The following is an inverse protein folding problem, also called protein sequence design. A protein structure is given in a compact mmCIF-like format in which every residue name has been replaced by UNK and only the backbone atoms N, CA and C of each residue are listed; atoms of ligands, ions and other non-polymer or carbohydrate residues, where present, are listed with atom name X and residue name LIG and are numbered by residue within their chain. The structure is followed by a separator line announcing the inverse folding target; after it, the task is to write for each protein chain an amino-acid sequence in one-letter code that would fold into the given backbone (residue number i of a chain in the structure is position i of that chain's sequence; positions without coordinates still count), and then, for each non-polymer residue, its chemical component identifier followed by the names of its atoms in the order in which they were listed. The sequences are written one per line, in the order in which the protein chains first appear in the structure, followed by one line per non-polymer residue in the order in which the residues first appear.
data_IF_389563757285
#
_entry.id   IF_389563757285
#
_cell.length_a   1.000
_cell.length_b   1.000
_cell.length_c   1.000
_cell.angle_alpha   90.00
_cell.angle_beta   90.00
_cell.angle_gamma   90.00
#
_symmetry.space_group_name_H-M   'P 1'
#
loop_
_entity.id
_entity.type
_entity.pdbx_description
1 polymer ?
#
# COMPACT_ATOMS: atom_id res chain seq x y z
N UNK A 1 7.25 18.35 13.33
CA UNK A 1 6.97 18.96 11.64
C UNK A 1 7.21 17.86 10.59
N UNK A 2 6.08 18.18 9.50
CA UNK A 2 5.98 16.99 8.60
C UNK A 2 7.26 16.99 7.62
N UNK A 3 7.60 15.55 7.31
CA UNK A 3 8.85 15.13 6.49
C UNK A 3 8.76 15.89 5.25
N UNK A 4 7.74 16.72 4.69
CA UNK A 4 8.04 17.32 3.54
C UNK A 4 8.68 18.48 3.84
N UNK A 5 8.80 18.98 5.14
CA UNK A 5 9.26 20.97 5.22
C UNK A 5 10.64 19.91 5.53
N UNK A 6 10.90 18.95 6.43
CA UNK A 6 11.81 18.42 6.50
C UNK A 6 13.11 18.28 5.13
N UNK A 7 12.41 17.53 4.49
CA UNK A 7 13.26 18.11 2.75
C UNK A 7 13.39 19.14 2.14
N UNK A 8 12.93 19.74 2.61
CA UNK A 8 13.40 21.38 1.92
C UNK A 8 14.63 22.06 2.65
N UNK A 9 14.17 22.06 4.32
CA UNK A 9 15.11 22.03 5.02
C UNK A 9 16.45 21.44 4.25
N UNK A 10 16.60 20.20 4.37
CA UNK A 10 18.01 19.41 4.23
C UNK A 10 18.54 20.07 2.69
N UNK A 11 17.48 20.42 1.53
CA UNK A 11 17.69 20.22 0.28
C UNK A 11 18.52 21.26 -0.03
N UNK A 12 19.65 21.87 -0.91
CA UNK A 12 20.18 22.76 -1.08
C UNK A 12 18.65 24.09 -2.62
N UNK A 13 19.23 25.64 -2.22
CA UNK A 13 18.63 26.28 -3.02
C UNK A 13 18.68 25.43 -4.02
N UNK A 14 17.68 25.14 -5.19
CA UNK A 14 17.11 24.95 -5.82
C UNK A 14 16.97 23.57 -6.32
N UNK A 15 17.44 22.87 -5.36
CA UNK A 15 17.43 21.48 -5.68
C UNK A 15 16.10 20.85 -5.43
N UNK A 16 16.21 19.49 -6.29
CA UNK A 16 14.77 18.97 -6.31
C UNK A 16 14.14 17.76 -5.03
N UNK A 17 13.08 17.53 -4.78
CA UNK A 17 12.95 16.89 -3.92
C UNK A 17 11.58 15.76 -4.74
N UNK A 18 11.56 14.82 -4.73
CA UNK A 18 10.56 13.97 -5.55
C UNK A 18 10.28 12.47 -4.19
N UNK A 19 9.26 12.17 -4.54
CA UNK A 19 8.26 11.15 -3.30
C UNK A 19 7.39 10.87 -4.69
N UNK A 20 7.64 9.17 -3.47
CA UNK A 20 6.49 8.40 -4.36
C UNK A 20 4.93 7.91 -3.27
N UNK A 21 4.16 8.00 -3.25
CA UNK A 21 2.85 7.69 -2.84
C UNK A 21 2.12 6.21 -3.84
N UNK A 22 2.08 5.40 -2.84
CA UNK A 22 1.00 4.01 -3.32
C UNK A 22 -0.41 4.86 -3.74
N UNK A 23 -0.81 4.41 -5.24
CA UNK A 23 -2.11 5.09 -5.53
C UNK A 23 -3.09 3.17 -5.82
N UNK A 24 -2.05 2.40 -5.65
CA UNK A 24 -2.84 1.11 -5.62
C UNK A 24 -2.29 -0.06 -5.37
N UNK A 25 -2.34 -0.88 -4.40
CA UNK A 25 -1.93 -2.14 -4.01
C UNK A 25 -2.86 -3.22 -4.41
N UNK A 26 -2.96 -3.85 -5.21
CA UNK A 26 -3.80 -5.21 -5.68
C UNK A 26 -3.73 -6.45 -4.75
N UNK A 27 -2.46 -6.17 -4.09
CA UNK A 27 -2.25 -7.56 -3.01
C UNK A 27 -3.71 -7.16 -2.05
N UNK A 28 -4.20 -6.43 -1.60
CA UNK A 28 -5.39 -6.36 -0.86
C UNK A 28 -6.39 -6.82 -1.36
N UNK A 29 -6.28 -6.77 -2.90
CA UNK A 29 -7.97 -7.92 -3.82
C UNK A 29 -8.00 -9.24 -3.26
N UNK A 30 -6.25 -9.62 -3.71
CA UNK A 30 -6.16 -11.11 -3.56
C UNK A 30 -6.65 -11.11 -2.44
N UNK A 31 -6.22 -10.57 -1.18
CA UNK A 31 -6.14 -10.90 0.04
C UNK A 31 -7.38 -11.24 0.58
N UNK A 32 -8.12 -10.01 -0.05
CA UNK A 32 -9.83 -10.16 0.41
C UNK A 32 -10.40 -11.48 -0.18
N UNK A 33 -10.15 -11.82 -1.04
CA UNK A 33 -11.16 -12.52 -2.02
C UNK A 33 -10.15 -14.08 -1.20
N UNK A 34 -9.04 -14.46 -1.17
CA UNK A 34 -8.76 -15.49 -0.54
C UNK A 34 -9.50 -15.70 0.85
N UNK A 35 -10.03 -14.58 2.22
CA UNK A 35 -10.04 -14.50 3.04
C UNK A 35 -11.46 -14.88 3.00
N UNK A 36 -12.23 -14.35 1.85
CA UNK A 36 -13.79 -13.85 1.66
C UNK A 36 -14.26 -15.64 2.01
N UNK A 37 -13.27 -17.21 1.49
CA UNK A 37 -13.64 -18.25 1.86
C UNK A 37 -13.60 -18.97 3.27
N UNK A 38 -13.70 -17.92 4.34
CA UNK A 38 -13.57 -17.70 5.57
C UNK A 38 -14.84 -18.88 5.99
N UNK A 39 -15.36 -19.54 6.87
CA UNK A 39 -16.83 -19.08 7.47
C UNK A 39 -16.76 -17.50 8.31
N UNK A 40 -18.29 -17.42 7.97
CA UNK A 40 -18.52 -16.06 9.13
C UNK A 40 -18.71 -16.03 10.51
N UNK A 41 -18.16 -14.93 10.79
CA UNK A 41 -17.64 -14.12 10.37
C UNK A 41 -16.48 -13.85 10.04
N UNK A 42 -16.38 -13.42 8.66
CA UNK A 42 -14.92 -13.45 8.52
C UNK A 42 -14.17 -12.12 9.20
N UNK A 43 -12.66 -12.50 8.97
CA UNK A 43 -12.00 -11.47 9.87
C UNK A 43 -12.06 -9.94 9.08
N UNK A 44 -11.92 -9.11 10.69
CA UNK A 44 -11.66 -7.95 9.73
C UNK A 44 -10.55 -7.78 8.75
N UNK A 45 -11.15 -7.11 7.45
CA UNK A 45 -9.89 -6.85 6.51
C UNK A 45 -10.34 -5.83 5.59
N UNK A 46 -9.61 -5.51 4.90
CA UNK A 46 -9.68 -4.19 4.08
C UNK A 46 -10.28 -4.78 2.82
N UNK A 47 -11.50 -4.41 1.78
CA UNK A 47 -12.20 -4.62 0.83
C UNK A 47 -11.72 -4.17 -0.69
N UNK A 48 -10.87 -3.27 -0.74
CA UNK A 48 -10.67 -2.26 -1.50
C UNK A 48 -9.24 -1.80 -0.93
N UNK A 49 -7.98 -1.82 -2.21
CA UNK A 49 -6.41 -1.14 -2.01
C UNK A 49 -6.47 0.24 -1.67
N UNK A 50 -8.21 0.97 -1.96
CA UNK A 50 -8.09 2.21 -1.19
C UNK A 50 -8.77 2.07 0.16
N UNK A 51 -9.04 1.71 0.95
CA UNK A 51 -9.34 1.30 2.42
C UNK A 51 -7.85 0.98 3.23
N UNK A 52 -7.23 0.29 2.50
CA UNK A 52 -5.71 -0.36 2.89
C UNK A 52 -4.53 1.16 3.03
N UNK A 53 -5.02 1.78 1.55
CA UNK A 53 -3.79 2.97 1.56
C UNK A 53 -4.56 4.30 2.48
N UNK A 54 -5.79 4.88 2.56
CA UNK A 54 -6.36 5.39 3.53
C UNK A 54 -5.48 4.90 5.40
N UNK A 55 -5.74 3.39 5.78
CA UNK A 55 -5.14 3.22 6.71
C UNK A 55 -3.85 3.56 7.44
N UNK A 56 -3.15 3.34 6.18
CA UNK A 56 -1.54 4.05 6.66
C UNK A 56 -0.84 5.18 5.79
N UNK A 57 -1.53 5.67 5.13
CA UNK A 57 -1.36 7.23 4.37
C UNK A 57 -1.77 8.42 5.56
N UNK A 58 -0.50 9.18 4.91
CA UNK A 58 -1.38 10.36 6.14
C UNK A 58 -1.85 11.20 4.69
N UNK A 59 -3.18 11.12 4.89
CA UNK A 59 -3.94 11.56 4.06
C UNK A 59 -4.35 11.15 2.56
N UNK A 60 -4.84 11.76 1.56
CA UNK A 60 -5.01 11.19 0.21
C UNK A 60 -3.88 10.89 -0.56
N UNK A 61 -2.85 10.83 -0.44
CA UNK A 61 -1.98 10.63 -1.16
C UNK A 61 -1.60 9.86 -2.55
N UNK A 62 -2.56 9.12 -2.25
CA UNK A 62 -3.01 7.97 -3.87
C UNK A 62 -3.22 9.19 -4.56
N UNK A 63 -3.87 10.05 -4.20
CA UNK A 63 -4.18 10.95 -5.34
C UNK A 63 -3.02 12.05 -5.92
N UNK A 64 -2.68 12.02 -7.08
CA UNK A 64 -1.84 13.06 -7.66
C UNK A 64 -1.90 14.35 -7.59
N UNK A 65 -3.24 15.08 -7.37
CA UNK A 65 -3.21 16.24 -7.58
C UNK A 65 -3.47 16.64 -5.85
N UNK A 66 -4.00 15.97 -4.80
CA UNK A 66 -3.73 15.96 -3.60
C UNK A 66 -2.05 15.27 -3.10
N UNK A 67 -1.13 15.18 -3.68
CA UNK A 67 0.33 14.82 -3.58
C UNK A 67 0.68 16.49 -4.22
N UNK A 68 0.67 16.73 -5.39
CA UNK A 68 0.83 18.08 -5.33
C UNK A 68 0.62 19.33 -4.49
N UNK A 69 -0.60 19.46 -4.55
CA UNK A 69 -1.18 20.52 -2.76
C UNK A 69 0.14 19.97 -1.87
N UNK A 70 0.01 19.13 -1.62
CA UNK A 70 0.74 18.89 -0.43
C UNK A 70 2.34 19.81 -0.64
N UNK A 71 2.51 19.45 -1.78
CA UNK A 71 4.24 20.17 -2.01
C UNK A 71 4.07 21.73 -2.26
N UNK A 72 3.10 21.95 -2.73
CA UNK A 72 2.67 23.37 -2.73
C UNK A 72 2.11 24.23 -1.65
N UNK A 73 1.90 23.96 -1.02
CA UNK A 73 1.71 23.91 0.46
C UNK A 73 2.87 24.28 1.75
N UNK A 74 4.13 23.45 1.11
CA UNK A 74 4.80 23.33 1.78
C UNK A 74 6.20 24.05 1.22
N UNK A 75 5.69 24.71 0.13
CA UNK A 75 6.31 25.80 -0.17
C UNK A 75 7.36 25.58 -1.70
N UNK A 76 6.95 24.45 -2.01
CA UNK A 76 8.07 24.11 -3.33
C UNK A 76 7.53 24.74 -4.71
N UNK A 77 8.38 25.02 -5.89
CA UNK A 77 7.85 25.51 -6.64
C UNK A 77 8.03 24.22 -7.74
N UNK A 78 7.33 24.52 -9.81
CA UNK A 78 7.47 23.85 -10.30
C UNK A 78 7.30 22.28 -9.95
N UNK A 79 5.98 22.18 -9.15
CA UNK A 79 5.31 20.99 -8.62
C UNK A 79 4.54 20.27 -9.73
N UNK A 80 4.97 19.27 -10.11
CA UNK A 80 4.21 18.03 -11.05
C UNK A 80 3.99 17.06 -10.29
N UNK A 81 2.70 15.97 -10.47
CA UNK A 81 2.71 14.97 -10.21
C UNK A 81 2.08 14.20 -11.41
N UNK A 82 2.28 12.86 -11.44
CA UNK A 82 2.02 11.62 -12.63
C UNK A 82 1.60 11.00 -11.73
N UNK A 83 0.89 10.14 -12.22
CA UNK A 83 0.63 8.33 -11.59
C UNK A 83 1.68 7.56 -12.59
N UNK A 84 2.22 6.60 -12.43
CA UNK A 84 2.66 5.26 -12.67
C UNK A 84 2.29 3.81 -12.48
N UNK A 85 1.68 3.30 -13.40
CA UNK A 85 1.38 1.77 -13.59
C UNK A 85 2.27 0.96 -13.17
N UNK A 86 2.14 -0.28 -12.29
CA UNK A 86 3.04 -1.04 -12.08
C UNK A 86 2.67 -1.98 -11.83
N UNK A 87 3.16 -3.68 -11.95
CA UNK A 87 2.89 -4.86 -11.53
C UNK A 87 3.94 -5.72 -11.06
N UNK A 88 3.83 -6.22 -10.05
CA UNK A 88 4.29 -6.90 -9.91
C UNK A 88 3.95 -8.34 -9.86
N UNK A 89 4.91 -9.30 -10.00
CA UNK A 89 4.66 -10.78 -10.29
C UNK A 89 5.17 -11.82 -9.20
N UNK A 90 3.94 -12.62 -8.75
CA UNK A 90 4.05 -13.62 -7.69
C UNK A 90 4.57 -15.05 -8.70
N UNK A 91 5.80 -15.87 -7.99
CA UNK A 91 5.40 -17.09 -8.91
C UNK A 91 4.98 -17.62 -8.55
N UNK A 92 4.37 -17.55 -7.32
CA UNK A 92 2.86 -18.60 -6.87
C UNK A 92 2.48 -18.11 -5.21
N UNK A 93 1.27 -18.47 -4.75
CA UNK A 93 0.99 -18.48 -3.41
C UNK A 93 2.04 -17.94 -2.27
N UNK A 94 3.03 -19.11 -2.54
CA UNK A 94 3.95 -18.21 -1.15
C UNK A 94 4.90 -17.82 -1.65
N UNK A 95 5.28 -17.20 -2.70
CA UNK A 95 5.96 -15.78 -2.89
C UNK A 95 5.16 -14.40 -3.15
N UNK A 96 4.00 -15.09 -3.64
CA UNK A 96 2.89 -13.73 -2.86
C UNK A 96 2.98 -13.41 -1.42
N UNK A 97 2.78 -14.16 -0.92
CA UNK A 97 3.02 -14.42 0.88
C UNK A 97 3.95 -13.31 1.22
N UNK A 98 5.14 -13.78 0.30
CA UNK A 98 6.68 -13.27 1.08
C UNK A 98 6.89 -11.84 0.78
N UNK A 99 5.90 -11.44 -0.94
CA UNK A 99 5.97 -10.33 -1.19
C UNK A 99 5.40 -9.04 -0.49
N UNK A 100 4.35 -9.45 0.16
CA UNK A 100 3.35 -8.55 1.01
C UNK A 100 3.53 -8.84 2.65
N UNK A 101 3.98 -9.93 3.00
CA UNK A 101 4.33 -9.69 4.32
C UNK A 101 4.96 -8.53 5.06
N UNK A 102 5.46 -7.77 4.56
CA UNK A 102 6.21 -6.12 5.39
C UNK A 102 4.30 -5.50 5.41
N UNK A 103 3.85 -5.12 4.31
CA UNK A 103 2.79 -4.56 3.97
C UNK A 103 1.66 -4.55 5.11
N UNK A 104 1.30 -6.26 4.97
CA UNK A 104 0.11 -6.57 5.84
C UNK A 104 0.31 -6.73 7.43
N UNK A 105 1.67 -6.67 8.18
CA UNK A 105 2.41 -7.59 9.44
C UNK A 105 1.30 -6.68 10.36
N UNK A 106 1.01 -5.07 10.10
CA UNK A 106 0.16 -4.85 11.39
C UNK A 106 -0.97 -4.90 11.23
N UNK A 107 -1.81 -5.42 10.01
CA UNK A 107 -3.44 -4.85 9.91
C UNK A 107 -4.30 -6.02 11.17
N UNK A 108 -3.67 -7.32 11.30
CA UNK A 108 -4.14 -7.96 12.35
C UNK A 108 -4.41 -7.16 13.99
N UNK A 109 -3.22 -6.42 14.14
CA UNK A 109 -2.45 -5.88 15.44
C UNK A 109 -3.97 -4.55 15.64
N UNK A 110 -3.73 -4.11 14.81
CA UNK A 110 -5.01 -2.40 14.66
C UNK A 110 -6.54 -3.12 14.48
N UNK A 111 -6.93 -4.50 13.59
CA UNK A 111 -8.05 -4.35 13.26
C UNK A 111 -9.13 -5.75 13.84
N UNK A 112 -7.87 -6.48 13.84
CA UNK A 112 -8.59 -7.53 14.79
C UNK A 112 -8.83 -7.82 16.45
N UNK A 113 -9.81 -7.95 17.39
CA UNK A 113 -9.83 -8.07 18.69
C UNK A 113 -8.50 -9.40 19.05
N UNK A 114 -8.69 -8.95 20.48
CA UNK A 114 -7.42 -9.99 21.01
C UNK A 114 -7.74 -11.09 20.99
N UNK A 115 -8.88 -11.48 21.18
CA UNK A 115 -10.15 -13.35 21.10
C UNK A 115 -9.85 -13.19 19.31
N UNK A 116 -10.08 -12.75 18.58
CA UNK A 116 -9.61 -12.83 17.13
C UNK A 116 -8.29 -12.78 16.65
N UNK A 117 -7.34 -12.16 17.00
CA UNK A 117 -5.95 -12.35 17.00
C UNK A 117 -5.64 -13.86 17.71
N UNK A 118 -5.73 -14.08 18.52
CA UNK A 118 -5.34 -15.49 19.51
C UNK A 118 -5.35 -16.77 18.47
N UNK A 119 -6.89 -16.36 18.63
CA UNK A 119 -7.32 -17.85 17.63
C UNK A 119 -7.15 -17.74 16.02
N UNK A 120 -6.86 -17.11 15.32
CA UNK A 120 -6.61 -16.76 14.01
C UNK A 120 -5.55 -16.22 13.06
N UNK A 121 -4.63 -15.62 14.10
CA UNK A 121 -2.90 -15.26 13.80
C UNK A 121 -2.21 -16.27 12.94
N UNK A 122 -2.30 -17.23 13.56
CA UNK A 122 -1.25 -18.29 12.64
C UNK A 122 -1.96 -18.70 11.72
N UNK A 123 -3.12 -18.71 11.37
CA UNK A 123 -4.14 -19.05 10.06
C UNK A 123 -3.64 -17.77 8.92
N UNK A 124 -3.54 -16.85 9.33
CA UNK A 124 -3.49 -15.75 7.93
C UNK A 124 -2.77 -16.39 6.57
N UNK A 125 -1.59 -16.28 6.62
CA UNK A 125 -0.86 -16.71 5.99
C UNK A 125 -0.92 -17.99 5.31
N UNK A 126 -1.72 -19.23 5.89
CA UNK A 126 -2.08 -20.38 5.33
C UNK A 126 -3.55 -20.02 4.45
N UNK A 127 -4.08 -19.41 4.94
CA UNK A 127 -5.22 -19.19 4.19
C UNK A 127 -5.09 -18.27 3.02
N UNK A 128 -4.29 -17.20 3.23
CA UNK A 128 -4.35 -16.53 1.53
C UNK A 128 -3.35 -17.63 0.99
N UNK A 129 -2.98 -18.33 1.37
CA UNK A 129 -1.54 -18.82 0.24
C UNK A 129 -2.27 -20.09 -0.16
N UNK A 130 -3.39 -21.10 0.18
CA UNK A 130 -4.16 -21.93 0.05
C UNK A 130 -5.85 -21.18 -1.02
N UNK A 131 -6.00 -20.13 -0.53
CA UNK A 131 -6.88 -19.09 -1.59
C UNK A 131 -6.34 -18.92 -2.96
N UNK A 132 -5.01 -18.56 -2.49
CA UNK A 132 -4.40 -18.30 -4.16
C UNK A 132 -3.89 -19.30 -4.75
N UNK A 133 -3.61 -20.56 -4.32
CA UNK A 133 -3.06 -21.40 -4.83
C UNK A 133 -4.60 -22.15 -5.97
N UNK A 134 -5.45 -22.19 -4.65
CA UNK A 134 -6.78 -22.34 -5.43
C UNK A 134 -7.12 -21.43 -7.11
N UNK A 135 -6.97 -20.19 -6.75
CA UNK A 135 -7.32 -19.54 -7.73
C UNK A 135 -6.52 -19.47 -8.69
N UNK A 136 -5.11 -19.62 -8.58
CA UNK A 136 -4.04 -19.86 -9.85
C UNK A 136 -3.57 -20.65 -9.91
N UNK A 137 -3.58 -22.18 -9.65
CA UNK A 137 -3.22 -23.49 -9.46
C UNK A 137 -1.98 -23.24 -9.07
N UNK A 138 -0.68 -22.73 -8.89
CA UNK A 138 0.40 -22.36 -8.38
C UNK A 138 1.20 -22.08 -9.08
N UNK A 139 0.40 -21.26 -10.15
CA UNK A 139 0.78 -21.01 -11.70
C UNK A 139 1.83 -19.50 -11.24
N UNK A 140 2.23 -18.69 -12.16
CA UNK A 140 2.50 -17.41 -11.87
C UNK A 140 1.44 -16.29 -11.83
N UNK A 141 1.39 -15.93 -11.18
CA UNK A 141 0.48 -14.35 -11.82
C UNK A 141 0.55 -13.25 -10.91
N UNK A 142 0.56 -12.36 -11.72
CA UNK A 142 0.28 -10.70 -11.38
C UNK A 142 -0.67 -9.66 -10.97
N UNK A 143 -0.18 -9.28 -9.77
CA UNK A 143 -1.48 -8.26 -9.41
C UNK A 143 -0.44 -6.42 -9.61
N UNK A 144 -1.51 -5.57 -9.67
CA UNK A 144 -1.15 -4.24 -9.44
C UNK A 144 -0.55 -3.50 -8.39
N UNK A 145 0.43 -2.83 -8.51
CA UNK A 145 1.22 -2.02 -7.81
C UNK A 145 1.59 -0.47 -8.25
N UNK A 146 0.53 0.38 -8.18
CA UNK A 146 0.78 1.77 -9.12
C UNK A 146 0.67 2.75 -7.76
N UNK A 147 1.49 3.77 -8.57
CA UNK A 147 2.03 4.98 -7.59
C UNK A 147 1.54 6.24 -8.27
N UNK A 148 1.25 7.31 -7.57
CA UNK A 148 1.63 8.63 -7.59
C UNK A 148 3.16 8.93 -7.17
N UNK A 149 4.19 9.26 -8.20
CA UNK A 149 5.40 10.46 -8.45
C UNK A 149 5.05 11.51 -7.89
N UNK A 150 5.62 12.49 -7.01
CA UNK A 150 5.35 13.47 -7.28
C UNK A 150 6.79 14.53 -7.39
N UNK A 151 7.32 15.39 -7.92
CA UNK A 151 8.51 16.07 -7.46
C UNK A 151 8.17 17.56 -7.18
N UNK A 152 8.82 18.33 -6.82
CA UNK A 152 9.21 19.80 -6.28
C UNK A 152 10.78 20.57 -6.59
N UNK A 153 10.99 21.59 -6.85
CA UNK A 153 12.25 22.11 -6.44
C UNK A 153 11.75 23.23 -5.19
N UNK A 154 13.24 23.16 -4.07
CA UNK A 154 13.45 24.46 -3.32
C UNK A 154 13.51 25.70 -4.10
N UNK A 155 12.69 26.43 -3.02
CA UNK A 155 13.14 27.93 -3.66
C UNK A 155 14.62 27.97 -3.46
N UNK A 156 14.89 29.49 -4.15
CA UNK A 156 16.50 29.76 -3.54
C UNK A 156 16.06 30.68 -2.66
#
# INVERSE_FOLDING_TARGET
MSAFLECQRVAKPGGIVAGTFLSREGCIDEIHEALSALPAPSLPWFRTSEEFIIWYATGPTHRADFAAHIFRCAGYSEVQASYEEGWVRAANGEDFCRLCIGHIRGVPDDLWTPAARAKHRGLLWPTIRDGLDRKYGRKPFCFERSCVLVSGRKPL
#
